data_IF_690647178847
#
_entry.id   IF_690647178847
#
_cell.length_a   1.000
_cell.length_b   1.000
_cell.length_c   1.000
_cell.angle_alpha   90.00
_cell.angle_beta   90.00
_cell.angle_gamma   90.00
#
_symmetry.space_group_name_H-M   'P 1'
#
loop_
_entity.id
_entity.type
_entity.pdbx_description
1 polymer ?
#
# COMPACT_ATOMS: atom_id res chain seq x y z
N UNK A 1 54.85 -72.24 39.87
CA UNK A 1 56.10 -72.11 40.25
C UNK A 1 56.57 -71.00 38.84
N UNK A 2 56.40 -69.97 39.44
CA UNK A 2 57.74 -69.15 38.87
C UNK A 2 58.01 -68.56 37.25
N UNK A 3 57.94 -67.61 36.79
CA UNK A 3 58.96 -66.68 35.80
C UNK A 3 58.83 -67.02 34.42
N UNK A 4 58.58 -65.92 33.88
CA UNK A 4 59.15 -64.27 33.90
C UNK A 4 58.30 -63.81 32.58
N UNK A 5 58.43 -62.71 32.61
CA UNK A 5 58.72 -61.24 31.30
C UNK A 5 59.09 -61.38 30.30
N UNK A 6 58.12 -60.17 29.44
CA UNK A 6 58.34 -59.69 28.39
C UNK A 6 57.47 -60.13 27.08
N UNK A 7 56.26 -59.31 26.50
CA UNK A 7 56.96 -58.08 25.92
C UNK A 7 55.51 -57.52 25.48
N UNK A 8 56.07 -56.09 25.11
CA UNK A 8 54.97 -55.57 23.82
C UNK A 8 53.83 -55.12 24.20
N UNK A 9 53.28 -54.06 25.22
CA UNK A 9 51.77 -52.98 25.22
C UNK A 9 51.94 -52.22 23.92
N UNK A 10 50.82 -52.46 23.25
CA UNK A 10 50.50 -51.58 21.82
C UNK A 10 49.15 -51.18 21.77
N UNK A 11 48.97 -50.08 21.37
CA UNK A 11 47.28 -49.91 21.48
C UNK A 11 47.02 -48.99 22.87
N UNK A 12 47.43 -47.70 22.98
CA UNK A 12 47.13 -46.66 23.28
C UNK A 12 48.23 -45.07 23.57
N UNK A 13 48.01 -44.92 22.44
CA UNK A 13 48.75 -43.50 22.30
C UNK A 13 48.25 -42.85 20.60
N UNK A 14 47.31 -42.35 20.83
CA UNK A 14 46.85 -41.01 19.65
C UNK A 14 46.12 -39.97 20.18
N UNK A 15 46.72 -39.43 20.73
CA UNK A 15 46.37 -37.85 21.31
C UNK A 15 46.90 -36.59 20.86
N UNK A 16 47.23 -36.31 19.52
CA UNK A 16 47.51 -34.97 18.72
C UNK A 16 46.62 -34.70 17.98
N UNK A 17 46.24 -33.33 17.93
CA UNK A 17 45.61 -32.55 17.29
C UNK A 17 44.68 -33.22 15.77
N UNK A 18 43.65 -32.17 16.01
CA UNK A 18 42.49 -32.07 15.11
C UNK A 18 41.86 -31.09 15.88
N UNK A 19 42.47 -29.53 16.37
CA UNK A 19 41.67 -28.35 15.70
C UNK A 19 41.03 -28.15 14.03
N UNK A 20 39.83 -28.13 14.65
CA UNK A 20 39.10 -27.20 13.83
C UNK A 20 37.21 -27.53 13.78
N UNK A 21 36.66 -26.21 13.94
CA UNK A 21 35.60 -25.76 13.94
C UNK A 21 34.38 -26.67 14.54
N UNK A 22 34.45 -26.88 15.90
CA UNK A 22 33.03 -26.57 16.43
C UNK A 22 32.42 -24.93 15.86
N UNK A 23 31.36 -24.79 15.00
CA UNK A 23 31.05 -23.26 15.21
C UNK A 23 30.29 -23.09 15.80
N UNK A 24 30.77 -22.31 16.63
CA UNK A 24 29.65 -21.32 17.87
C UNK A 24 28.50 -21.08 17.44
N UNK A 25 27.16 -22.36 17.50
CA UNK A 25 25.41 -21.51 17.43
C UNK A 25 26.27 -20.50 18.41
N UNK A 26 26.39 -19.09 18.50
CA UNK A 26 26.35 -18.46 19.69
C UNK A 26 24.90 -17.47 19.11
N UNK A 27 24.42 -17.48 20.40
CA UNK A 27 23.12 -16.91 20.57
C UNK A 27 22.49 -16.22 19.78
N UNK A 28 21.13 -16.63 19.24
CA UNK A 28 20.47 -15.62 18.64
C UNK A 28 19.71 -14.76 19.50
N UNK A 29 20.00 -14.38 21.04
CA UNK A 29 19.77 -13.12 21.62
C UNK A 29 20.73 -12.57 22.10
N UNK A 30 21.16 -11.61 21.06
CA UNK A 30 21.40 -10.53 20.70
C UNK A 30 19.70 -9.64 20.88
N UNK A 31 19.25 -8.91 21.64
CA UNK A 31 18.64 -7.76 21.84
C UNK A 31 19.15 -7.24 20.52
N UNK A 32 17.96 -6.87 19.40
CA UNK A 32 18.72 -6.00 18.28
C UNK A 32 19.07 -4.59 18.67
N UNK A 33 20.14 -4.23 18.43
CA UNK A 33 20.31 -2.52 19.02
C UNK A 33 20.04 -1.36 18.08
N UNK A 34 19.44 -0.51 18.79
CA UNK A 34 18.82 0.47 17.80
C UNK A 34 20.14 0.86 16.23
N UNK A 35 19.66 1.20 15.50
CA UNK A 35 20.72 1.55 14.51
C UNK A 35 21.92 2.60 14.62
N UNK A 36 23.28 2.31 14.77
CA UNK A 36 23.79 2.89 15.08
C UNK A 36 24.26 4.88 14.33
N UNK A 37 24.25 6.16 15.50
CA UNK A 37 23.48 7.16 14.98
C UNK A 37 25.18 7.64 14.47
N UNK A 38 26.44 7.29 14.34
CA UNK A 38 27.71 7.78 14.21
C UNK A 38 27.49 7.27 12.84
N UNK A 39 27.08 6.19 12.54
CA UNK A 39 26.78 5.58 11.10
C UNK A 39 25.74 6.01 10.15
N UNK A 40 24.81 6.93 10.78
CA UNK A 40 23.75 7.02 10.01
C UNK A 40 24.26 8.81 9.66
N UNK A 41 25.02 9.28 10.69
CA UNK A 41 25.19 10.88 10.43
C UNK A 41 26.65 10.60 9.27
N UNK A 42 26.79 9.94 8.57
CA UNK A 42 28.03 9.89 7.90
C UNK A 42 27.31 10.15 6.44
N UNK A 43 26.04 9.73 6.42
CA UNK A 43 25.12 9.52 5.22
C UNK A 43 24.27 10.83 5.35
N UNK A 44 24.35 12.24 6.19
CA UNK A 44 23.46 13.38 6.71
C UNK A 44 22.04 12.50 6.96
N UNK A 45 21.88 10.88 7.60
CA UNK A 45 20.53 10.37 8.32
C UNK A 45 20.67 10.06 9.58
N UNK A 46 19.33 10.00 10.25
CA UNK A 46 19.08 10.47 11.50
C UNK A 46 17.89 8.91 11.87
N UNK A 47 17.82 9.12 13.38
CA UNK A 47 16.97 7.97 13.73
C UNK A 47 15.76 9.25 14.33
N UNK A 48 15.02 8.58 13.41
CA UNK A 48 13.48 9.31 13.91
C UNK A 48 12.88 8.79 15.16
N UNK A 49 11.53 8.15 15.40
CA UNK A 49 10.94 7.27 16.14
C UNK A 49 11.34 5.84 15.84
N UNK A 50 10.99 5.30 17.10
CA UNK A 50 11.20 3.86 17.69
C UNK A 50 10.86 3.24 18.69
N UNK A 51 9.59 1.97 18.51
CA UNK A 51 8.94 1.48 19.41
C UNK A 51 9.24 -0.24 19.31
N UNK A 52 8.62 -0.75 20.79
CA UNK A 52 8.83 -2.59 20.41
C UNK A 52 7.10 -2.95 20.26
N UNK A 53 7.42 -3.80 19.61
CA UNK A 53 5.91 -4.44 19.94
C UNK A 53 6.03 -5.61 20.34
N UNK A 54 4.52 -6.29 20.75
CA UNK A 54 4.69 -6.91 21.47
C UNK A 54 5.14 -8.57 20.87
N UNK A 55 5.88 -9.25 21.13
CA UNK A 55 6.62 -10.30 19.80
C UNK A 55 7.07 -11.30 20.96
N UNK A 56 6.32 -12.84 21.26
CA UNK A 56 6.54 -13.68 22.27
C UNK A 56 7.95 -14.33 22.16
N UNK A 57 9.00 -14.31 22.74
CA UNK A 57 10.38 -14.92 22.59
C UNK A 57 10.20 -16.43 22.03
N UNK A 58 9.58 -17.26 22.47
CA UNK A 58 9.01 -18.45 21.97
C UNK A 58 8.61 -18.85 20.71
N UNK A 59 9.12 -18.26 19.79
CA UNK A 59 9.06 -18.81 18.24
C UNK A 59 7.41 -17.78 17.57
N UNK A 60 7.16 -16.83 18.13
CA UNK A 60 6.92 -16.19 17.91
C UNK A 60 8.34 -14.80 16.73
N UNK A 61 7.56 -14.02 15.79
CA UNK A 61 8.04 -13.39 14.52
C UNK A 61 7.21 -12.92 14.14
N UNK A 62 7.50 -11.08 13.90
CA UNK A 62 7.03 -10.29 12.60
C UNK A 62 6.66 -10.77 11.11
N UNK A 63 5.53 -10.91 11.04
CA UNK A 63 4.82 -11.16 9.81
C UNK A 63 4.61 -9.55 9.18
N UNK A 64 3.92 -8.86 9.25
CA UNK A 64 3.64 -8.14 8.94
C UNK A 64 3.87 -6.62 9.45
N UNK A 65 3.85 -5.88 8.66
CA UNK A 65 4.07 -4.33 8.90
C UNK A 65 3.11 -3.59 8.16
N UNK A 66 2.61 -3.13 8.53
CA UNK A 66 1.21 -1.74 7.74
C UNK A 66 1.74 -0.77 8.58
N UNK A 67 1.25 0.46 7.62
CA UNK A 67 1.10 1.79 8.03
C UNK A 67 0.56 2.32 7.49
N UNK A 68 -0.63 3.20 8.00
CA UNK A 68 -1.37 4.04 7.87
C UNK A 68 -1.06 5.81 7.94
N UNK A 69 -1.42 7.41 7.06
CA UNK A 69 -1.55 8.31 7.93
C UNK A 69 -0.73 8.72 9.66
N UNK A 70 -0.79 8.18 10.31
CA UNK A 70 -1.05 8.37 11.90
C UNK A 70 -0.39 6.87 12.52
N UNK A 71 -0.57 5.74 12.22
CA UNK A 71 -0.34 4.28 13.01
C UNK A 71 0.36 3.39 12.25
N UNK A 72 1.73 2.82 12.92
CA UNK A 72 2.39 1.66 12.38
C UNK A 72 1.48 0.11 13.15
N UNK A 73 1.31 -0.35 12.08
CA UNK A 73 0.82 -1.84 12.82
C UNK A 73 2.14 -3.10 12.64
N UNK A 74 2.01 -3.75 13.72
CA UNK A 74 3.34 -4.80 13.40
C UNK A 74 2.30 -5.86 14.14
N UNK A 75 2.38 -6.91 12.83
CA UNK A 75 1.60 -8.41 13.29
C UNK A 75 2.21 -9.40 13.07
N UNK A 76 2.47 -10.67 14.14
CA UNK A 76 3.32 -11.42 14.48
C UNK A 76 2.55 -13.02 13.87
N UNK A 77 3.53 -13.88 13.35
CA UNK A 77 2.78 -15.49 13.44
C UNK A 77 1.90 -15.75 14.06
N UNK A 78 2.15 -15.71 15.41
CA UNK A 78 0.98 -16.01 16.10
C UNK A 78 -0.02 -14.87 16.97
N UNK A 79 -0.07 -14.31 15.46
CA UNK A 79 -1.69 -13.25 16.24
C UNK A 79 -1.69 -12.20 16.98
N UNK A 80 -0.38 -11.98 17.79
CA UNK A 80 -0.04 -10.67 17.90
C UNK A 80 -0.01 -9.28 17.26
N UNK A 81 -0.80 -8.27 17.59
CA UNK A 81 -0.92 -7.25 16.89
C UNK A 81 -0.54 -6.40 17.90
N UNK A 82 0.02 -5.28 17.40
CA UNK A 82 0.59 -4.10 18.03
C UNK A 82 0.46 -2.76 17.17
N UNK A 83 -0.57 -2.17 18.06
CA UNK A 83 -0.48 -0.70 17.02
C UNK A 83 0.26 0.65 18.07
N UNK A 84 1.58 1.41 16.80
CA UNK A 84 2.79 1.90 17.17
C UNK A 84 2.15 3.32 16.67
N UNK A 85 2.46 4.52 17.16
CA UNK A 85 2.29 6.32 17.04
C UNK A 85 3.44 6.07 16.16
N UNK A 86 3.22 6.56 14.70
CA UNK A 86 3.67 6.72 13.33
C UNK A 86 4.81 7.12 13.30
N UNK A 87 5.14 8.36 14.34
CA UNK A 87 6.06 9.57 14.50
C UNK A 87 7.04 8.98 15.51
N UNK A 88 6.44 8.98 17.02
CA UNK A 88 7.14 9.04 18.37
C UNK A 88 7.65 7.42 18.44
N UNK A 89 6.74 5.91 17.57
CA UNK A 89 7.11 5.16 18.03
C UNK A 89 6.55 3.92 19.01
N UNK A 90 5.77 5.02 19.64
CA UNK A 90 5.19 5.00 21.01
C UNK A 90 3.71 3.76 21.14
N UNK A 91 3.99 2.56 21.55
CA UNK A 91 2.92 1.49 21.54
C UNK A 91 1.59 2.56 22.30
N UNK A 92 1.01 2.53 21.29
CA UNK A 92 -1.03 2.49 21.69
C UNK A 92 -1.30 1.74 22.56
N UNK A 93 -1.47 0.25 21.66
CA UNK A 93 -2.27 -0.61 21.85
C UNK A 93 -1.86 -2.02 21.47
N UNK A 94 -2.90 -2.92 22.24
CA UNK A 94 -2.04 -4.11 21.75
C UNK A 94 -3.39 -5.59 21.98
N UNK A 95 -3.69 -6.29 20.54
CA UNK A 95 -4.69 -7.19 20.47
C UNK A 95 -4.07 -8.50 19.77
N UNK A 96 -4.49 -9.65 20.92
CA UNK A 96 -3.85 -10.79 20.60
C UNK A 96 -5.51 -11.49 19.67
N UNK A 97 -5.00 -12.13 18.95
CA UNK A 97 -6.35 -12.78 18.17
C UNK A 97 -6.35 -14.13 18.94
N UNK A 98 -5.15 -15.24 18.12
CA UNK A 98 -4.98 -16.38 18.87
C UNK A 98 -4.10 -16.94 18.48
N UNK A 99 -4.14 -18.14 18.62
CA UNK A 99 -2.65 -19.20 18.23
C UNK A 99 -2.19 -19.04 16.77
N UNK A 100 -1.01 -19.71 16.39
CA UNK A 100 -0.62 -20.00 14.74
C UNK A 100 -1.71 -20.01 14.13
N UNK A 101 -1.47 -19.01 12.86
CA UNK A 101 -2.69 -18.45 12.08
C UNK A 101 -1.79 -19.07 10.61
N UNK A 102 -2.50 -19.46 9.46
CA UNK A 102 -2.02 -19.89 8.33
C UNK A 102 -2.32 -18.81 7.65
N UNK A 103 -2.95 -17.81 7.57
CA UNK A 103 -3.01 -16.69 6.16
C UNK A 103 -3.22 -15.39 7.34
N UNK A 104 -2.51 -14.51 7.42
CA UNK A 104 -3.28 -13.44 7.75
C UNK A 104 -3.02 -12.23 6.85
N UNK A 105 -4.02 -11.15 6.46
CA UNK A 105 -3.74 -10.18 5.74
C UNK A 105 -2.87 -9.06 6.59
N UNK A 106 -2.16 -8.06 5.29
CA UNK A 106 -1.43 -6.74 6.54
C UNK A 106 -2.47 -6.34 6.76
N UNK A 107 -2.40 -5.59 8.11
CA UNK A 107 -3.64 -4.09 8.62
C UNK A 107 -3.51 -3.37 7.87
N UNK A 108 -5.12 -3.02 7.56
CA UNK A 108 -5.45 -1.85 6.24
C UNK A 108 -6.63 -1.18 7.43
N UNK A 109 -6.64 0.41 7.42
CA UNK A 109 -7.26 0.87 8.16
C UNK A 109 -8.58 2.61 7.57
N UNK A 110 -9.07 3.06 8.44
CA UNK A 110 -9.55 4.23 7.54
C UNK A 110 -9.26 5.02 8.98
N UNK A 111 -10.08 6.29 9.10
CA UNK A 111 -9.93 7.13 9.79
C UNK A 111 -10.34 6.50 11.25
N UNK A 112 -11.32 5.63 11.23
CA UNK A 112 -11.46 5.27 12.85
C UNK A 112 -11.35 4.17 12.99
N UNK A 113 -11.42 2.99 11.97
CA UNK A 113 -11.34 1.68 12.52
C UNK A 113 -9.63 0.98 11.51
N UNK A 114 -9.31 0.27 12.12
CA UNK A 114 -8.75 -0.83 11.37
C UNK A 114 -8.95 -2.44 11.18
N UNK A 115 -8.54 -2.59 10.46
CA UNK A 115 -9.37 -4.03 9.46
C UNK A 115 -8.07 -5.13 9.03
N UNK A 116 -8.29 -6.31 9.34
CA UNK A 116 -7.66 -7.48 8.60
C UNK A 116 -8.33 -8.81 8.58
N UNK A 117 -7.81 -9.53 7.86
CA UNK A 117 -8.24 -11.10 7.82
C UNK A 117 -7.29 -12.02 8.57
N UNK A 118 -7.90 -13.10 8.98
CA UNK A 118 -7.22 -14.06 9.76
C UNK A 118 -8.20 -15.20 9.49
N UNK A 119 -7.56 -16.28 8.42
CA UNK A 119 -8.21 -17.58 7.98
C UNK A 119 -9.49 -16.66 7.33
N UNK A 120 -10.61 -17.58 8.04
CA UNK A 120 -12.06 -16.87 7.31
C UNK A 120 -13.03 -15.72 8.34
N UNK A 121 -11.90 -15.04 8.67
CA UNK A 121 -12.82 -14.23 9.81
C UNK A 121 -12.21 -12.82 9.57
N UNK A 122 -13.24 -11.90 8.93
CA UNK A 122 -12.49 -10.43 9.23
C UNK A 122 -13.22 -9.76 10.44
N UNK A 123 -12.03 -9.05 10.96
CA UNK A 123 -11.97 -8.29 12.04
C UNK A 123 -11.68 -6.83 12.04
N UNK A 124 -12.31 -6.21 12.40
CA UNK A 124 -13.01 -4.81 12.56
C UNK A 124 -12.49 -4.66 14.02
N UNK A 125 -11.09 -3.31 14.24
CA UNK A 125 -10.60 -2.97 16.04
C UNK A 125 -11.05 -1.59 15.22
N UNK A 126 -11.08 -0.99 16.87
CA UNK A 126 -11.29 0.82 16.96
C UNK A 126 -9.62 0.98 16.46
N UNK A 127 -9.53 2.02 15.91
CA UNK A 127 -8.11 2.25 15.01
C UNK A 127 -6.99 2.45 16.30
N UNK A 128 -7.64 3.53 17.34
CA UNK A 128 -6.88 4.04 18.20
C UNK A 128 -6.71 3.55 19.46
N UNK A 129 -8.02 2.39 19.77
CA UNK A 129 -7.59 1.62 21.00
C UNK A 129 -7.59 0.38 21.25
N UNK A 130 -7.77 -0.05 19.98
CA UNK A 130 -7.55 -1.34 20.03
C UNK A 130 -8.24 -2.70 20.13
N UNK A 131 -10.03 -1.81 20.72
CA UNK A 131 -10.82 -2.41 20.93
C UNK A 131 -11.63 -3.57 19.54
N UNK A 132 -12.26 -4.72 19.72
CA UNK A 132 -12.77 -5.19 18.72
C UNK A 132 -14.20 -4.60 18.70
N UNK A 133 -14.35 -4.30 17.40
CA UNK A 133 -15.46 -3.50 17.57
C UNK A 133 -16.56 -4.48 16.33
N UNK A 134 -16.15 -5.55 15.59
CA UNK A 134 -16.76 -6.75 15.21
C UNK A 134 -16.01 -7.85 14.53
N UNK A 135 -16.42 -9.45 14.55
CA UNK A 135 -15.85 -10.06 13.88
C UNK A 135 -16.42 -11.43 12.81
N UNK A 136 -16.29 -10.97 11.63
CA UNK A 136 -17.00 -11.30 10.69
C UNK A 136 -16.36 -12.58 9.90
N UNK A 137 -17.66 -13.96 9.85
CA UNK A 137 -17.29 -14.96 9.23
C UNK A 137 -16.92 -14.70 7.68
N UNK A 138 -16.29 -14.61 6.62
CA UNK A 138 -16.46 -14.49 5.52
C UNK A 138 -16.53 -15.76 4.72
N UNK A 139 -17.51 -15.70 3.60
CA UNK A 139 -17.89 -16.99 3.21
C UNK A 139 -17.19 -18.17 2.13
N UNK A 140 -15.41 -17.79 2.22
CA UNK A 140 -14.74 -18.57 1.63
C UNK A 140 -12.98 -18.20 2.13
N UNK A 141 -12.35 -19.26 2.18
CA UNK A 141 -10.42 -18.37 2.41
C UNK A 141 -9.90 -17.85 1.52
N UNK A 142 -9.57 -16.55 2.15
CA UNK A 142 -9.40 -15.69 1.52
C UNK A 142 -7.52 -15.87 1.30
N UNK A 143 -7.49 -15.33 0.19
CA UNK A 143 -5.89 -15.50 -0.67
C UNK A 143 -5.27 -14.00 -0.72
N UNK A 144 -6.04 -13.48 -1.48
CA UNK A 144 -5.84 -11.82 -1.74
C UNK A 144 -5.01 -10.72 -0.09
N UNK A 145 -4.43 -9.83 -0.47
CA UNK A 145 -4.76 -8.83 0.37
C UNK A 145 -6.20 -8.05 0.10
N UNK A 146 -6.27 -7.30 1.31
CA UNK A 146 -7.80 -6.66 1.16
C UNK A 146 -7.40 -5.56 1.32
N UNK A 147 -8.16 -4.33 0.60
CA UNK A 147 -8.45 -3.14 0.55
C UNK A 147 -9.42 -2.60 0.66
N UNK A 148 -9.66 -1.63 1.93
CA UNK A 148 -10.52 -0.73 2.18
C UNK A 148 -10.62 0.46 1.75
N UNK A 149 -11.79 0.69 1.51
CA UNK A 149 -12.56 2.30 0.83
C UNK A 149 -13.71 2.76 2.12
N UNK A 150 -14.23 4.42 1.87
CA UNK A 150 -14.68 4.75 3.01
C UNK A 150 -16.48 3.94 3.53
N UNK A 151 -16.81 2.44 2.26
CA UNK A 151 -17.94 2.25 2.31
C UNK A 151 -17.80 0.61 2.22
N UNK A 152 -16.93 0.13 2.02
CA UNK A 152 -16.21 -1.27 1.52
C UNK A 152 -15.17 -1.69 1.73
N UNK A 153 -15.04 -3.45 1.98
CA UNK A 153 -13.76 -4.44 2.31
C UNK A 153 -13.54 -5.08 1.18
N UNK A 154 -12.68 -4.84 -0.13
CA UNK A 154 -12.83 -5.67 -1.27
C UNK A 154 -11.86 -6.63 -0.84
N UNK A 155 -11.81 -8.14 -1.43
CA UNK A 155 -11.03 -9.10 -1.23
C UNK A 155 -11.22 -10.34 -2.28
N UNK A 156 -10.24 -10.86 -2.77
CA UNK A 156 -10.29 -12.22 -3.58
C UNK A 156 -10.43 -13.59 -2.50
N UNK A 157 -11.21 -14.65 -2.37
CA UNK A 157 -10.58 -15.96 -2.85
C UNK A 157 -10.36 -17.19 -3.26
N UNK A 158 -9.44 -18.09 -2.67
CA UNK A 158 -9.43 -18.85 -3.59
C UNK A 158 -9.56 -20.01 -4.79
N UNK A 159 -11.40 -19.53 -4.77
CA UNK A 159 -11.88 -20.23 -5.53
C UNK A 159 -12.24 -19.08 -6.87
N UNK A 160 -11.41 -17.76 -7.12
CA UNK A 160 -11.69 -16.62 -8.14
C UNK A 160 -12.98 -16.21 -7.88
N UNK A 161 -13.58 -16.04 -6.40
CA UNK A 161 -14.49 -15.13 -6.31
C UNK A 161 -13.83 -13.98 -6.13
N UNK A 162 -14.73 -12.64 -5.98
CA UNK A 162 -13.70 -11.38 -5.33
C UNK A 162 -15.20 -10.78 -4.94
N UNK A 163 -15.07 -10.44 -3.85
CA UNK A 163 -16.08 -9.72 -3.01
C UNK A 163 -16.04 -8.44 -2.87
N UNK A 164 -17.33 -7.72 -2.19
CA UNK A 164 -17.31 -6.36 -1.53
C UNK A 164 -18.06 -6.25 -0.97
N UNK A 165 -17.59 -6.42 0.22
CA UNK A 165 -18.63 -6.16 1.80
C UNK A 165 -18.81 -5.10 2.25
N UNK A 166 -20.10 -4.61 2.57
CA UNK A 166 -20.75 -3.27 2.51
C UNK A 166 -20.70 -2.83 4.19
N UNK A 167 -19.62 -1.95 4.20
CA UNK A 167 -19.20 -1.42 5.74
C UNK A 167 -20.11 -1.27 6.71
N UNK A 168 -20.96 0.06 6.19
CA UNK A 168 -22.21 0.61 6.60
C UNK A 168 -23.42 -0.52 7.50
N UNK A 169 -23.53 -1.77 6.33
CA UNK A 169 -24.18 -2.83 6.97
C UNK A 169 -23.53 -3.62 7.67
N UNK A 170 -22.56 -3.80 8.15
CA UNK A 170 -21.89 -4.74 8.93
C UNK A 170 -21.84 -4.06 9.63
N UNK A 171 -21.41 -2.51 10.06
CA UNK A 171 -21.62 -1.89 11.53
C UNK A 171 -22.70 -1.94 12.10
N UNK A 172 -24.24 -1.86 11.19
CA UNK A 172 -25.05 -1.89 11.76
C UNK A 172 -25.66 -2.70 11.89
N UNK A 173 -25.69 -4.53 11.60
CA UNK A 173 -25.42 -5.38 11.76
C UNK A 173 -24.91 -5.54 13.47
N UNK A 174 -23.34 -4.78 13.42
CA UNK A 174 -22.73 -5.17 14.98
C UNK A 174 -23.43 -4.60 15.65
N UNK A 175 -24.25 -3.40 15.41
CA UNK A 175 -24.29 -2.35 16.84
C UNK A 175 -25.69 -3.03 17.09
N UNK A 176 -26.38 -3.79 16.56
CA UNK A 176 -27.70 -4.70 16.84
C UNK A 176 -27.45 -5.65 17.38
N UNK A 177 -26.15 -6.24 17.55
CA UNK A 177 -25.88 -7.60 18.32
C UNK A 177 -26.20 -9.21 16.99
N UNK A 178 -26.36 -8.43 15.58
CA UNK A 178 -27.11 -9.54 14.82
C UNK A 178 -26.12 -9.85 14.05
N UNK A 179 -25.40 -9.69 13.57
CA UNK A 179 -24.03 -10.23 12.66
C UNK A 179 -24.60 -11.28 12.31
N UNK A 180 -24.28 -11.77 11.09
CA UNK A 180 -24.88 -12.52 10.27
C UNK A 180 -24.24 -14.15 10.42
N UNK A 181 -24.77 -15.25 10.72
CA UNK A 181 -23.78 -16.58 10.80
C UNK A 181 -22.93 -16.46 8.99
N UNK A 182 -23.52 -15.87 8.25
CA UNK A 182 -22.99 -15.95 6.65
C UNK A 182 -22.57 -14.64 6.86
N UNK A 183 -21.61 -14.09 5.87
CA UNK A 183 -21.31 -12.85 5.41
C UNK A 183 -22.02 -12.43 3.94
N UNK A 184 -23.02 -13.56 3.03
CA UNK A 184 -23.51 -13.18 2.41
C UNK A 184 -24.35 -11.84 2.59
N UNK A 185 -25.29 -11.66 3.69
CA UNK A 185 -26.06 -10.95 4.14
C UNK A 185 -25.09 -9.11 4.24
N UNK A 186 -23.85 -9.32 4.20
CA UNK A 186 -23.05 -8.15 4.26
C UNK A 186 -22.35 -7.85 3.12
N UNK A 187 -22.40 -8.52 1.60
CA UNK A 187 -21.77 -8.72 0.63
C UNK A 187 -22.49 -7.73 0.00
N UNK A 188 -22.08 -6.49 -0.62
CA UNK A 188 -22.92 -5.57 -1.75
C UNK A 188 -22.63 -6.60 -2.31
N UNK A 189 -21.32 -7.09 -3.46
CA UNK A 189 -21.53 -8.13 -4.58
C UNK A 189 -20.54 -9.04 -4.79
N UNK A 190 -20.35 -9.44 -5.63
CA UNK A 190 -19.61 -10.44 -5.85
C UNK A 190 -19.06 -10.60 -7.25
N UNK A 191 -18.06 -11.09 -7.47
CA UNK A 191 -17.74 -11.48 -9.00
C UNK A 191 -16.68 -12.42 -9.24
N UNK A 192 -16.89 -13.69 -10.21
CA UNK A 192 -15.93 -14.18 -10.67
C UNK A 192 -15.27 -14.14 -12.02
N UNK A 193 -13.47 -14.05 -11.18
CA UNK A 193 -12.49 -14.31 -11.93
C UNK A 193 -12.52 -15.51 -12.93
N UNK A 194 -11.89 -15.46 -13.88
CA UNK A 194 -11.28 -16.63 -14.52
C UNK A 194 -10.28 -17.79 -13.98
N UNK A 195 -9.44 -17.11 -12.37
CA UNK A 195 -8.98 -18.04 -11.32
C UNK A 195 -8.81 -17.03 -9.84
N UNK A 196 -8.12 -17.51 -9.15
CA UNK A 196 -7.67 -17.16 -7.99
C UNK A 196 -6.78 -15.57 -8.01
N UNK A 197 -7.55 -14.71 -6.81
CA UNK A 197 -6.89 -13.79 -7.04
C UNK A 197 -5.91 -13.71 -5.93
N UNK A 198 -4.52 -13.76 -6.31
CA UNK A 198 -3.49 -13.40 -5.03
C UNK A 198 -2.82 -12.16 -5.26
N UNK A 199 -2.79 -11.05 -5.77
CA UNK A 199 -2.43 -9.93 -5.28
C UNK A 199 -3.59 -8.48 -4.65
N UNK A 200 -3.29 -7.67 -3.95
CA UNK A 200 -3.89 -6.44 -3.64
C UNK A 200 -4.56 -5.99 -4.21
N UNK A 201 -6.36 -5.73 -4.25
CA UNK A 201 -6.70 -4.84 -5.15
C UNK A 201 -6.07 -3.66 -5.04
N UNK A 202 -6.66 -2.54 -6.15
CA UNK A 202 -5.93 -1.78 -6.31
C UNK A 202 -7.15 -0.64 -6.80
N UNK A 203 -7.01 0.63 -5.83
CA UNK A 203 -8.34 1.52 -5.51
C UNK A 203 -7.90 2.33 -6.82
N UNK A 204 -8.84 3.11 -7.78
CA UNK A 204 -8.82 4.07 -8.54
C UNK A 204 -9.90 4.39 -8.42
N UNK A 205 -10.14 6.08 -8.63
CA UNK A 205 -11.01 6.85 -8.58
C UNK A 205 -12.12 6.18 -8.05
N UNK A 206 -13.55 5.68 -9.02
CA UNK A 206 -14.88 5.07 -8.50
C UNK A 206 -14.58 3.37 -9.02
N UNK A 207 -13.04 2.64 -9.73
CA UNK A 207 -13.22 1.90 -9.64
C UNK A 207 -12.40 0.55 -8.57
N UNK A 208 -12.53 -0.11 -8.81
CA UNK A 208 -11.43 -1.33 -8.00
C UNK A 208 -10.55 -2.57 -9.39
N UNK A 209 -9.18 -2.34 -9.14
CA UNK A 209 -8.77 -3.14 -10.13
C UNK A 209 -8.00 -4.19 -9.22
N UNK A 210 -7.70 -5.56 -10.37
CA UNK A 210 -7.64 -6.51 -9.59
C UNK A 210 -7.01 -7.65 -10.60
N UNK A 211 -6.04 -8.45 -9.91
CA UNK A 211 -6.15 -9.45 -11.23
C UNK A 211 -5.93 -10.89 -10.89
N UNK A 212 -6.17 -12.03 -11.56
CA UNK A 212 -5.87 -13.48 -11.36
C UNK A 212 -4.66 -13.91 -11.98
N UNK A 213 -4.44 -15.11 -11.14
CA UNK A 213 -3.72 -15.60 -11.01
C UNK A 213 -3.12 -16.05 -12.41
N UNK A 214 -4.27 -16.48 -13.74
CA UNK A 214 -3.97 -16.52 -14.78
C UNK A 214 -3.27 -15.02 -15.45
N UNK A 215 -2.96 -13.90 -14.91
CA UNK A 215 -3.04 -12.92 -15.25
C UNK A 215 -3.67 -12.03 -15.87
N UNK A 216 -5.18 -12.26 -15.77
CA UNK A 216 -5.99 -11.36 -16.65
C UNK A 216 -6.75 -9.91 -15.26
N UNK A 217 -6.12 -9.32 -15.70
CA UNK A 217 -6.97 -7.85 -14.92
C UNK A 217 -8.42 -7.42 -15.84
N UNK A 218 -9.09 -6.99 -14.41
CA UNK A 218 -10.46 -6.34 -14.49
C UNK A 218 -10.53 -5.15 -13.63
N UNK A 219 -10.97 -4.25 -14.40
CA UNK A 219 -11.52 -3.21 -14.02
C UNK A 219 -13.04 -2.88 -13.64
N UNK A 220 -13.53 -3.14 -12.26
CA UNK A 220 -15.28 -3.18 -11.82
C UNK A 220 -15.64 -1.65 -11.61
N UNK A 221 -16.98 -1.16 -11.23
CA UNK A 221 -17.21 -0.05 -10.80
C UNK A 221 -17.56 -0.55 -8.96
N UNK A 222 -16.52 0.16 -7.99
CA UNK A 222 -16.98 0.02 -6.83
C UNK A 222 -18.53 -0.24 -6.01
N UNK A 223 -19.80 0.25 -7.02
CA UNK A 223 -20.85 0.46 -6.40
C UNK A 223 -21.62 -0.82 -7.13
N UNK A 224 -21.43 -1.22 -8.00
CA UNK A 224 -22.08 -2.60 -8.58
C UNK A 224 -21.78 -3.52 -9.68
N UNK A 225 -20.58 -3.32 -9.73
CA UNK A 225 -19.36 -4.43 -10.02
C UNK A 225 -19.88 -4.50 -11.74
N UNK A 226 -20.19 -3.37 -12.01
CA UNK A 226 -20.03 -2.53 -13.50
C UNK A 226 -19.03 -2.82 -14.24
N UNK A 227 -18.47 -3.81 -15.12
CA UNK A 227 -17.03 -3.83 -15.49
C UNK A 227 -16.66 -2.56 -16.55
N UNK A 228 -15.97 -1.91 -17.07
CA UNK A 228 -15.05 -0.97 -17.42
C UNK A 228 -14.06 -1.36 -18.05
N UNK A 229 -13.18 -2.47 -17.43
CA UNK A 229 -12.20 -2.69 -18.31
C UNK A 229 -11.86 -4.44 -18.06
N UNK A 230 -11.34 -5.24 -18.91
CA UNK A 230 -11.21 -6.45 -18.78
C UNK A 230 -9.87 -6.34 -19.83
N UNK A 231 -8.71 -6.57 -19.59
CA UNK A 231 -7.35 -6.62 -19.85
C UNK A 231 -6.88 -8.44 -20.10
N UNK A 232 -6.96 -9.60 -21.28
CA UNK A 232 -6.97 -10.12 -21.49
C UNK A 232 -5.78 -10.10 -22.83
N UNK A 233 -4.58 -9.32 -22.40
CA UNK A 233 -3.55 -9.44 -23.29
C UNK A 233 -2.80 -10.85 -24.13
N UNK A 234 -1.98 -10.68 -25.16
CA UNK A 234 -1.21 -11.63 -25.69
C UNK A 234 -0.55 -12.55 -24.53
N UNK A 235 -0.06 -11.28 -23.12
CA UNK A 235 0.82 -12.23 -22.22
C UNK A 235 0.11 -12.07 -20.60
N UNK A 236 -0.02 -12.95 -20.09
CA UNK A 236 -0.36 -12.25 -18.60
C UNK A 236 0.43 -11.41 -17.62
N UNK A 237 -0.35 -10.70 -17.15
CA UNK A 237 -0.26 -9.48 -15.91
C UNK A 237 1.00 -10.55 -15.13
N UNK A 238 2.15 -10.13 -14.41
CA UNK A 238 3.01 -11.27 -13.52
C UNK A 238 3.28 -10.28 -12.51
N UNK A 239 3.07 -9.40 -11.97
CA UNK A 239 3.26 -8.52 -10.58
C UNK A 239 1.97 -7.70 -10.41
N UNK A 240 1.54 -7.22 -8.84
CA UNK A 240 0.45 -6.40 -8.26
C UNK A 240 0.33 -4.93 -9.07
N UNK A 241 -0.66 -4.43 -9.80
CA UNK A 241 -0.89 -3.09 -10.41
C UNK A 241 -0.40 -2.31 -9.40
N UNK A 242 -0.19 -0.74 -9.99
CA UNK A 242 0.39 0.27 -9.37
C UNK A 242 -0.39 1.68 -10.34
N UNK A 243 -1.14 2.33 -9.29
CA UNK A 243 -1.45 3.73 -9.92
C UNK A 243 -0.96 4.94 -9.15
N UNK A 244 -1.58 5.62 -10.45
CA UNK A 244 -0.83 7.34 -10.24
C UNK A 244 -2.26 8.49 -10.66
N UNK A 245 -2.69 9.19 -9.91
CA UNK A 245 -3.90 9.36 -10.67
C UNK A 245 -4.97 8.74 -11.58
N UNK A 246 -5.14 9.04 -12.83
CA UNK A 246 -6.01 8.19 -13.79
C UNK A 246 -5.28 7.39 -14.09
N UNK A 247 -4.00 6.68 -14.39
CA UNK A 247 -3.40 6.13 -14.95
C UNK A 247 -2.65 4.71 -13.95
N UNK A 248 -2.92 3.60 -14.46
CA UNK A 248 -2.46 2.18 -14.35
C UNK A 248 -1.38 1.65 -14.71
N UNK A 249 -0.17 1.31 -14.07
CA UNK A 249 0.99 0.64 -13.81
C UNK A 249 1.15 -1.23 -14.19
N UNK A 250 1.60 -1.96 -14.68
CA UNK A 250 1.57 -3.03 -15.35
C UNK A 250 2.46 -3.63 -15.99
N UNK A 251 2.84 -5.25 -15.27
CA UNK A 251 3.78 -5.57 -15.94
C UNK A 251 3.16 -6.91 -16.61
N UNK A 252 3.93 -7.32 -17.82
CA UNK A 252 3.26 -8.31 -18.68
C UNK A 252 4.36 -9.15 -19.24
N UNK A 253 4.36 -10.33 -19.40
CA UNK A 253 5.54 -11.20 -19.64
C UNK A 253 4.74 -12.62 -19.61
N UNK A 254 5.36 -13.54 -20.79
CA UNK A 254 5.05 -15.20 -20.55
C UNK A 254 6.50 -15.73 -20.26
N UNK A 255 6.56 -16.18 -19.13
CA UNK A 255 7.84 -16.92 -18.68
C UNK A 255 8.11 -17.67 -19.52
N UNK A 256 7.72 -18.22 -20.20
CA UNK A 256 7.77 -19.82 -21.58
C UNK A 256 8.18 -18.68 -22.67
N UNK A 257 8.15 -17.26 -23.04
CA UNK A 257 8.85 -17.21 -24.39
C UNK A 257 9.75 -15.83 -24.19
N UNK A 258 10.92 -16.02 -24.88
CA UNK A 258 11.81 -15.23 -24.50
C UNK A 258 11.84 -13.69 -24.79
N UNK A 259 10.69 -13.35 -25.75
CA UNK A 259 10.23 -12.48 -26.05
C UNK A 259 9.15 -11.20 -25.16
N UNK A 260 8.56 -11.63 -25.00
CA UNK A 260 7.08 -10.86 -24.58
C UNK A 260 7.62 -10.38 -22.62
N UNK A 261 7.98 -9.48 -22.65
CA UNK A 261 8.43 -8.95 -21.48
C UNK A 261 8.10 -7.31 -21.69
N UNK A 262 7.21 -6.65 -20.88
CA UNK A 262 7.12 -5.49 -21.24
C UNK A 262 6.53 -4.71 -19.86
N UNK A 263 6.22 -3.72 -19.55
CA UNK A 263 5.81 -2.51 -18.92
C UNK A 263 4.69 -1.90 -19.60
N UNK A 264 3.83 -1.72 -19.04
CA UNK A 264 3.00 -0.48 -19.50
C UNK A 264 2.41 0.22 -18.52
N UNK A 265 2.31 1.92 -19.52
CA UNK A 265 0.99 2.87 -18.69
C UNK A 265 0.09 2.73 -19.48
N UNK A 266 -1.14 2.44 -19.15
CA UNK A 266 -2.66 2.61 -19.49
C UNK A 266 -3.24 3.68 -18.71
N UNK A 267 -4.30 4.42 -19.51
CA UNK A 267 -5.52 5.07 -19.14
C UNK A 267 -6.83 4.05 -18.70
N UNK A 268 -7.00 4.99 -17.11
CA UNK A 268 -8.10 4.17 -16.74
C UNK A 268 -9.38 4.09 -17.43
N UNK A 269 -10.02 5.24 -17.95
CA UNK A 269 -11.23 5.75 -18.85
C UNK A 269 -11.77 4.76 -19.72
N UNK A 270 -10.59 4.23 -20.86
CA UNK A 270 -10.56 3.43 -21.79
C UNK A 270 -9.36 2.62 -21.95
N UNK A 271 -8.67 2.54 -21.14
CA UNK A 271 -7.96 0.88 -21.17
C UNK A 271 -6.77 1.54 -22.28
N UNK A 272 -6.60 2.72 -22.93
CA UNK A 272 -5.51 3.14 -23.70
C UNK A 272 -4.16 2.82 -23.74
N UNK A 273 -2.98 2.50 -24.04
CA UNK A 273 -1.75 2.53 -23.81
C UNK A 273 -1.19 3.98 -23.92
N UNK A 274 -0.98 4.50 -22.84
CA UNK A 274 -0.51 5.88 -23.34
C UNK A 274 1.22 5.65 -23.10
N UNK A 275 1.65 4.56 -22.78
CA UNK A 275 3.67 4.41 -23.23
C UNK A 275 2.93 2.74 -22.93
N UNK A 276 4.54 2.08 -23.42
CA UNK A 276 5.04 1.17 -23.46
C UNK A 276 6.01 0.71 -23.38
N UNK A 277 7.31 0.06 -22.86
CA UNK A 277 8.72 -0.03 -22.93
C UNK A 277 8.78 -2.23 -22.75
N UNK A 278 9.49 -2.40 -23.98
CA UNK A 278 9.98 -3.74 -23.83
C UNK A 278 11.26 -3.69 -22.95
N UNK A 279 11.17 -4.78 -21.76
CA UNK A 279 12.22 -5.46 -20.90
C UNK A 279 13.04 -6.35 -21.87
N UNK A 280 14.60 -6.57 -21.15
CA UNK A 280 15.01 -7.79 -21.08
C UNK A 280 14.70 -8.85 -20.23
N UNK A 281 14.45 -8.49 -19.26
CA UNK A 281 13.85 -9.39 -18.20
C UNK A 281 12.24 -8.77 -17.26
N UNK A 282 11.41 -9.86 -16.72
CA UNK A 282 10.32 -9.69 -16.68
C UNK A 282 10.33 -8.52 -15.47
N UNK A 283 9.84 -7.55 -14.94
CA UNK A 283 9.24 -6.90 -13.74
C UNK A 283 8.05 -8.28 -12.82
N UNK A 284 8.80 -8.62 -12.04
CA UNK A 284 7.79 -9.65 -11.00
C UNK A 284 7.34 -9.01 -9.77
N UNK A 285 8.26 -7.93 -9.32
CA UNK A 285 7.62 -7.07 -8.17
C UNK A 285 6.63 -6.01 -8.48
N UNK A 286 6.00 -5.61 -7.63
CA UNK A 286 4.89 -4.44 -8.02
C UNK A 286 6.00 -3.13 -8.23
N UNK A 287 5.94 -2.91 -9.22
CA UNK A 287 6.20 -1.00 -9.80
C UNK A 287 5.88 0.03 -8.58
N UNK A 288 6.95 0.52 -8.30
CA UNK A 288 6.29 1.94 -7.30
C UNK A 288 6.57 3.45 -8.03
N UNK A 289 5.29 3.65 -7.37
CA UNK A 289 5.17 5.26 -8.35
C UNK A 289 5.21 6.15 -7.27
N UNK A 290 6.00 6.85 -7.15
CA UNK A 290 5.75 8.21 -6.25
C UNK A 290 6.38 9.86 -7.03
N UNK A 291 5.63 10.21 -6.89
CA UNK A 291 5.28 11.51 -7.90
C UNK A 291 5.39 11.15 -9.20
N UNK A 292 6.58 12.30 -9.70
CA UNK A 292 6.75 11.50 -11.23
C UNK A 292 7.50 10.29 -11.46
N UNK A 293 8.21 9.56 -10.31
CA UNK A 293 9.13 8.58 -10.52
C UNK A 293 8.34 7.56 -10.71
N UNK A 294 8.59 6.09 -11.26
CA UNK A 294 8.06 5.32 -11.20
C UNK A 294 9.01 4.33 -11.32
N UNK A 295 9.86 3.53 -10.55
CA UNK A 295 10.37 2.28 -9.91
C UNK A 295 10.45 1.20 -10.33
N UNK A 296 10.98 0.72 -11.04
CA UNK A 296 10.84 -1.14 -11.04
C UNK A 296 12.15 -1.56 -11.00
N UNK A 297 11.76 -2.68 -10.73
CA UNK A 297 13.18 -4.03 -10.53
C UNK A 297 12.79 -5.14 -11.66
N UNK A 298 13.68 -5.47 -12.70
CA UNK A 298 13.40 -6.23 -13.85
C UNK A 298 14.24 -7.35 -13.13
N UNK A 299 14.47 -8.37 -13.38
CA UNK A 299 14.70 -9.99 -12.55
C UNK A 299 16.22 -9.86 -12.86
N UNK A 300 17.12 -9.89 -11.87
CA UNK A 300 18.45 -9.42 -12.04
C UNK A 300 19.11 -8.42 -13.14
N UNK A 301 18.05 -7.29 -12.95
CA UNK A 301 18.84 -6.59 -13.79
C UNK A 301 19.04 -5.02 -12.64
N UNK A 302 18.59 -5.12 -11.79
CA UNK A 302 18.57 -4.44 -10.61
C UNK A 302 17.81 -2.92 -10.83
N UNK A 303 17.92 -1.87 -10.15
CA UNK A 303 16.58 -1.12 -9.68
C UNK A 303 16.79 0.30 -10.72
N UNK A 304 15.63 0.43 -11.76
CA UNK A 304 15.38 1.40 -12.66
C UNK A 304 14.51 2.58 -12.12
N UNK A 305 14.96 3.86 -12.70
CA UNK A 305 14.04 4.77 -12.03
C UNK A 305 13.41 5.19 -13.81
N UNK A 306 12.14 5.09 -13.76
CA UNK A 306 11.98 5.63 -15.07
C UNK A 306 10.74 7.28 -14.87
N UNK A 307 10.70 7.97 -15.86
CA UNK A 307 9.31 9.28 -15.93
C UNK A 307 8.10 8.34 -15.81
N UNK A 308 7.13 8.48 -15.09
CA UNK A 308 5.53 8.11 -14.71
C UNK A 308 4.80 8.27 -15.59
N UNK A 309 5.29 9.18 -16.81
CA UNK A 309 4.55 9.50 -18.08
C UNK A 309 4.84 9.24 -19.28
N UNK A 310 6.12 8.85 -19.31
CA UNK A 310 6.47 8.76 -20.94
C UNK A 310 7.19 7.30 -20.47
N UNK A 311 8.07 7.17 -19.39
CA UNK A 311 8.09 5.75 -19.78
C UNK A 311 9.52 5.76 -19.74
N UNK A 312 9.84 6.73 -20.12
CA UNK A 312 11.82 7.37 -20.23
C UNK A 312 12.58 6.93 -19.09
N UNK A 313 13.49 6.19 -19.29
CA UNK A 313 14.46 5.81 -18.19
C UNK A 313 15.15 6.96 -17.96
N UNK A 314 15.31 7.37 -16.61
CA UNK A 314 16.55 8.49 -15.94
C UNK A 314 18.08 7.68 -16.06
N UNK A 315 18.20 6.32 -14.76
CA UNK A 315 19.09 5.73 -15.21
C UNK A 315 18.66 4.33 -14.03
N UNK A 316 19.91 3.55 -14.23
CA UNK A 316 19.56 1.97 -13.85
C UNK A 316 20.60 1.82 -12.20
N UNK A 317 20.79 1.51 -11.12
CA UNK A 317 21.45 1.03 -10.72
C UNK A 317 21.11 -0.55 -10.47
N UNK A 318 22.38 -1.15 -11.14
CA UNK A 318 22.59 -2.87 -10.94
C UNK A 318 22.41 -3.58 -9.53
N UNK A 319 22.77 -3.11 -8.50
CA UNK A 319 23.18 -3.85 -7.51
C UNK A 319 21.46 -3.79 -6.44
N UNK A 320 20.63 -2.55 -6.42
CA UNK A 320 19.24 -2.43 -6.27
C UNK A 320 18.25 -3.57 -6.63
N UNK A 321 18.02 -4.54 -5.30
CA UNK A 321 16.98 -5.43 -5.80
C UNK A 321 15.51 -4.91 -5.43
N UNK A 322 15.59 -4.23 -4.70
CA UNK A 322 14.02 -3.47 -3.62
C UNK A 322 13.87 -1.98 -3.95
N UNK A 323 12.92 -1.36 -4.24
CA UNK A 323 13.11 -0.05 -3.68
C UNK A 323 12.12 0.04 -2.07
N UNK A 324 13.24 0.86 -1.61
CA UNK A 324 11.83 0.81 0.02
C UNK A 324 11.91 2.16 -0.05
N UNK A 325 12.15 3.06 -0.27
CA UNK A 325 12.03 4.82 0.23
C UNK A 325 12.32 5.66 -0.92
N UNK A 326 11.87 7.09 -1.17
CA UNK A 326 12.28 8.34 -1.40
C UNK A 326 12.98 9.17 -0.95
N UNK A 327 13.42 10.20 -0.45
CA UNK A 327 13.70 11.09 0.17
C UNK A 327 14.30 12.49 -0.24
N UNK A 328 14.68 13.15 -0.31
CA UNK A 328 15.28 14.50 -1.03
C UNK A 328 16.19 14.16 -1.82
N UNK A 329 17.26 13.60 -0.92
CA UNK A 329 18.32 13.45 -1.42
C UNK A 329 18.95 11.92 -2.47
N UNK A 330 18.14 10.84 -1.93
CA UNK A 330 18.17 9.16 -2.17
C UNK A 330 17.34 8.80 -2.39
N UNK A 331 17.58 7.95 -3.30
CA UNK A 331 16.62 7.02 -3.39
C UNK A 331 16.88 5.59 -2.65
N UNK A 332 16.73 5.12 -1.63
CA UNK A 332 16.63 4.10 -0.81
C UNK A 332 16.50 2.68 -1.26
N UNK A 333 17.13 1.70 -1.07
CA UNK A 333 16.67 0.46 -1.54
C UNK A 333 17.57 -0.47 -0.77
N UNK A 334 17.24 -1.75 -1.29
CA UNK A 334 18.14 -3.14 -0.60
C UNK A 334 18.93 -3.55 -1.70
N UNK A 335 19.79 -3.87 -1.54
CA UNK A 335 20.60 -5.36 -2.68
C UNK A 335 21.01 -6.76 -2.48
N UNK A 336 21.30 -7.44 -2.76
CA UNK A 336 20.82 -9.07 -2.34
C UNK A 336 21.77 -9.73 -1.39
N UNK A 337 22.46 -8.95 -0.94
CA UNK A 337 23.26 -9.13 0.93
C UNK A 337 22.09 -8.68 1.71
N UNK A 338 21.05 -8.30 1.40
CA UNK A 338 19.91 -7.32 2.48
C UNK A 338 20.64 -6.15 3.41
N UNK A 339 21.77 -5.49 2.39
CA UNK A 339 22.12 -4.09 2.92
C UNK A 339 21.24 -3.29 2.09
N UNK A 340 20.98 -1.78 3.05
CA UNK A 340 20.37 -0.58 2.47
C UNK A 340 21.44 0.33 1.85
N UNK A 341 20.99 0.53 0.47
CA UNK A 341 21.83 1.17 -0.59
C UNK A 341 21.23 2.66 -0.63
N UNK A 342 22.12 3.75 -0.32
CA UNK A 342 21.75 4.52 -0.50
C UNK A 342 22.50 5.32 -1.52
N UNK A 343 20.86 5.05 -3.00
CA UNK A 343 21.11 5.85 -4.06
C UNK A 343 21.07 7.23 -4.30
N UNK A 344 22.19 7.82 -5.15
CA UNK A 344 21.72 9.45 -5.65
C UNK A 344 20.90 9.21 -6.11
N UNK A 345 20.04 10.70 -6.36
CA UNK A 345 18.49 10.38 -6.46
C UNK A 345 18.58 10.82 -7.98
N UNK A 346 19.79 11.40 -8.67
CA UNK A 346 19.87 12.39 -10.12
C UNK A 346 20.72 11.27 -10.81
N UNK A 347 21.46 10.40 -10.16
CA UNK A 347 22.86 10.04 -11.01
C UNK A 347 22.13 8.53 -11.34
N UNK A 348 21.47 7.86 -9.99
CA UNK A 348 21.63 6.06 -9.74
C UNK A 348 22.99 5.90 -9.13
N UNK A 349 23.91 6.47 -8.90
CA UNK A 349 24.96 6.08 -8.62
C UNK A 349 25.00 5.74 -6.77
N UNK A 350 25.35 4.35 -6.18
CA UNK A 350 25.53 3.81 -5.16
C UNK A 350 26.51 5.00 -4.39
N UNK A 351 26.23 5.44 -3.24
CA UNK A 351 26.71 6.64 -2.61
C UNK A 351 27.03 5.64 -1.51
N UNK A 352 26.38 4.98 -0.85
CA UNK A 352 26.20 4.70 0.47
C UNK A 352 25.35 2.94 0.62
N UNK A 353 26.33 2.48 1.67
CA UNK A 353 25.85 0.95 2.35
C UNK A 353 25.26 1.08 3.97
N UNK A 354 24.24 0.59 4.16
CA UNK A 354 23.87 0.34 5.56
C UNK A 354 23.68 -0.79 5.83
N UNK A 355 24.45 -1.61 6.74
CA UNK A 355 24.49 -2.83 7.34
C UNK A 355 23.52 -3.52 8.07
N UNK A 356 22.29 -2.57 8.06
CA UNK A 356 21.08 -2.75 9.02
C UNK A 356 20.46 -4.55 8.71
N UNK A 357 20.75 -5.58 8.74
CA UNK A 357 20.52 -7.04 8.39
C UNK A 357 19.92 -7.40 8.95
N UNK A 358 20.12 -6.76 10.43
CA UNK A 358 19.01 -7.43 11.59
C UNK A 358 17.94 -7.10 11.45
N UNK A 359 17.51 -5.87 10.96
CA UNK A 359 15.86 -5.20 10.18
C UNK A 359 16.05 -6.33 9.13
N UNK A 360 15.18 -7.29 8.72
CA UNK A 360 14.94 -7.89 7.58
C UNK A 360 13.78 -7.67 7.33
N UNK A 361 13.11 -6.85 8.22
CA UNK A 361 11.19 -6.03 7.93
C UNK A 361 11.69 -5.05 7.07
N UNK A 362 11.58 -4.62 6.12
CA UNK A 362 11.44 -3.24 5.18
C UNK A 362 10.16 -2.93 4.38
N UNK A 363 9.31 -1.47 5.18
CA UNK A 363 8.35 -1.21 5.14
C UNK A 363 8.72 -0.70 3.38
N UNK A 364 8.30 -0.95 2.60
CA UNK A 364 8.14 0.04 1.11
C UNK A 364 7.45 1.39 1.56
N UNK A 365 7.85 2.52 1.60
CA UNK A 365 7.50 3.71 1.68
C UNK A 365 7.07 4.14 0.52
N UNK A 366 5.99 4.43 -0.29
CA UNK A 366 5.55 5.30 -1.02
C UNK A 366 4.59 6.41 -0.57
N UNK A 367 4.28 6.50 0.61
CA UNK A 367 3.56 7.53 1.28
C UNK A 367 4.58 9.11 1.90
N UNK A 368 5.83 8.60 2.52
CA UNK A 368 6.52 9.81 2.50
C UNK A 368 7.82 9.21 2.58
N UNK A 369 8.85 10.58 2.99
CA UNK A 369 10.26 10.30 3.38
C UNK A 369 10.98 9.62 4.38
N UNK A 370 10.19 8.90 5.00
CA UNK A 370 11.04 8.05 5.78
C UNK A 370 11.16 6.56 5.51
N UNK A 371 12.45 5.99 6.19
CA UNK A 371 12.33 4.66 6.14
C UNK A 371 12.25 3.73 7.07
N UNK A 372 11.42 2.92 7.16
CA UNK A 372 10.97 2.41 8.19
C UNK A 372 11.42 0.67 7.90
N UNK A 373 11.99 0.29 9.72
CA UNK A 373 12.84 -0.80 9.30
C UNK A 373 12.60 -1.70 10.99
N UNK A 374 12.65 -3.39 10.64
CA UNK A 374 12.18 -3.65 12.05
C UNK A 374 12.91 -4.86 11.93
N UNK A 375 13.12 -5.34 12.98
CA UNK A 375 13.99 -6.86 13.38
C UNK A 375 12.19 -7.53 13.39
N UNK A 376 12.73 -9.20 13.03
CA UNK A 376 11.61 -10.20 13.58
C UNK A 376 11.30 -10.29 15.13
N UNK A 377 11.90 -9.99 15.86
CA UNK A 377 11.79 -9.62 17.21
C UNK A 377 10.89 -8.91 17.86
N UNK A 378 10.27 -7.92 17.11
CA UNK A 378 9.18 -6.22 16.88
C UNK A 378 10.21 -5.26 17.22
N UNK A 379 11.05 -5.13 17.48
CA UNK A 379 12.06 -3.40 17.29
C UNK A 379 11.68 -2.94 16.00
N UNK A 380 11.33 -1.24 16.06
CA UNK A 380 10.90 -0.98 14.83
C UNK A 380 11.42 0.53 15.14
N UNK A 381 11.93 0.72 13.97
CA UNK A 381 12.91 1.89 13.82
C UNK A 381 11.89 2.83 12.22
N UNK A 382 12.25 4.19 12.22
CA UNK A 382 12.33 5.31 11.69
C UNK A 382 13.41 5.87 11.55
N UNK A 383 14.11 6.04 10.17
CA UNK A 383 14.99 6.58 9.71
C UNK A 383 14.91 7.84 8.39
N UNK A 384 15.62 8.85 8.35
CA UNK A 384 15.36 10.17 7.59
C UNK A 384 16.50 10.96 7.48
N UNK A 385 16.47 12.07 6.23
CA UNK A 385 17.22 12.42 6.35
C UNK A 385 17.71 13.69 7.20
N UNK A 386 19.04 13.93 7.98
CA UNK A 386 18.82 15.14 8.76
C UNK A 386 18.36 16.57 8.49
N UNK A 387 17.62 16.87 9.27
CA UNK A 387 16.90 18.37 9.28
C UNK A 387 15.29 17.95 8.22
N UNK A 388 14.96 16.68 8.26
CA UNK A 388 13.85 16.17 7.69
C UNK A 388 13.09 15.83 9.35
N UNK A 389 12.71 16.72 9.88
CA UNK A 389 11.78 16.31 11.70
C UNK A 389 10.42 15.81 11.16
N UNK A 390 9.83 16.45 10.30
CA UNK A 390 8.57 16.18 10.33
C UNK A 390 8.70 15.00 8.41
N UNK A 391 7.13 14.38 8.31
CA UNK A 391 7.62 13.69 7.28
C UNK A 391 7.07 13.84 6.09
N UNK A 392 7.34 14.40 4.98
CA UNK A 392 7.34 15.11 4.46
C UNK A 392 6.33 14.20 3.17
N UNK A 393 5.17 14.05 2.95
CA UNK A 393 4.10 13.38 2.55
C UNK A 393 3.88 13.80 0.85
N UNK A 394 4.20 12.66 0.01
CA UNK A 394 4.13 12.36 -1.57
C UNK A 394 2.82 12.61 -2.13
N UNK A 395 1.97 12.40 -1.56
CA UNK A 395 0.53 12.16 -1.86
C UNK A 395 0.07 13.49 -1.69
N UNK A 396 -1.04 14.13 -1.97
CA UNK A 396 -1.95 15.46 -1.60
C UNK A 396 -1.24 15.97 -0.61
N UNK A 397 -0.20 17.25 -1.87
CA UNK A 397 0.29 18.84 -0.87
C UNK A 397 -1.16 19.59 0.17
N UNK A 398 -2.55 19.12 -0.47
CA UNK A 398 -3.24 19.73 0.39
C UNK A 398 -3.38 19.44 2.18
N UNK A 399 -2.94 18.34 2.17
CA UNK A 399 -3.14 18.33 4.11
C UNK A 399 -1.82 17.97 4.24
N UNK A 400 -0.78 19.31 3.96
CA UNK A 400 0.48 19.35 4.79
C UNK A 400 -0.51 19.94 5.87
N UNK A 401 -0.02 19.92 7.63
CA UNK A 401 -0.45 20.35 8.57
C UNK A 401 0.20 22.06 8.53
N UNK A 402 -0.14 22.92 8.50
CA UNK A 402 -0.47 24.61 8.88
C UNK A 402 0.84 24.53 9.83
N UNK A 403 2.21 24.68 9.49
CA UNK A 403 3.21 25.28 11.00
C UNK A 403 2.04 26.25 11.56
N UNK A 404 2.18 25.53 13.16
CA UNK A 404 1.76 26.47 13.96
C UNK A 404 2.84 27.57 14.08
N UNK A 405 2.17 28.97 13.49
CA UNK A 405 2.90 30.35 13.76
C UNK A 405 2.71 30.36 15.05
N UNK A 406 4.07 30.22 15.33
CA UNK A 406 4.30 30.84 16.64
C UNK A 406 3.83 32.19 16.57
N UNK A 407 2.86 32.46 17.76
CA UNK A 407 1.82 33.54 18.37
C UNK A 407 3.26 34.62 18.31
N UNK A 408 3.49 35.54 17.58
CA UNK A 408 4.31 36.69 18.88
C UNK A 408 4.61 36.98 20.17
N UNK A 409 5.37 36.71 20.73
CA UNK A 409 5.53 37.03 21.87
C UNK A 409 4.87 38.45 22.22
N UNK A 410 4.16 38.48 23.28
CA UNK A 410 3.51 40.05 23.62
C UNK A 410 4.55 41.37 24.54
N UNK A 411 5.75 41.24 24.13
CA UNK A 411 6.93 41.82 24.59
C UNK A 411 7.59 42.86 24.13
N UNK A 412 7.18 42.75 22.36
CA UNK A 412 7.57 43.72 21.61
C UNK A 412 6.62 44.99 21.44
N UNK A 413 6.32 44.76 21.88
CA UNK A 413 5.26 46.79 21.59
C UNK A 413 5.31 47.61 22.48
N UNK A 414 5.99 48.24 23.64
CA UNK A 414 6.08 49.35 24.03
C UNK A 414 7.80 50.09 23.69
N UNK A 415 7.51 50.83 22.76
CA UNK A 415 8.59 52.63 23.11
C UNK A 415 8.17 53.60 22.09
N UNK A 416 8.07 54.72 22.18
CA UNK A 416 8.01 55.71 21.98
C UNK A 416 6.54 55.88 20.63
N UNK A 417 5.37 57.38 21.06
CA UNK A 417 5.06 58.33 22.40
C UNK A 417 5.29 59.11 21.96
N UNK A 418 3.67 59.58 22.84
CA UNK A 418 3.30 61.36 23.20
C UNK A 418 2.07 61.68 22.07
N UNK A 419 1.03 61.80 22.58
CA UNK A 419 -0.15 62.60 22.37
C UNK A 419 -0.13 64.34 22.20
N UNK A 420 -0.73 64.78 21.17
CA UNK A 420 -2.06 65.96 21.98
C UNK A 420 -3.43 65.92 20.74
N UNK A 421 -3.95 66.99 21.06
CA UNK A 421 -5.46 66.49 20.59
C UNK A 421 -6.16 68.30 20.09
N UNK A 422 -7.24 67.87 19.74
CA UNK A 422 -8.99 68.51 19.43
C UNK A 422 -8.36 69.79 18.52
N UNK A 423 -8.95 69.99 17.10
CA UNK A 423 -10.37 71.30 17.37
C UNK A 423 -10.69 71.20 15.70
N UNK A 424 -12.07 71.30 15.72
CA UNK A 424 -13.11 71.64 14.67
C UNK A 424 -12.67 72.22 13.52
N UNK A 425 -13.14 71.84 12.17
CA UNK A 425 -14.11 73.31 11.51
C UNK A 425 -14.71 72.48 10.32
N UNK A 426 -15.83 73.08 9.77
CA UNK A 426 -16.13 73.25 8.45
C UNK A 426 -16.60 72.87 7.35
N UNK A 427 -17.64 72.22 6.76
CA UNK A 427 -18.29 71.72 5.32
C UNK A 427 -18.36 72.90 4.37
N UNK A 428 -18.02 73.21 3.46
CA UNK A 428 -18.95 73.20 2.35
C UNK A 428 -19.43 72.36 1.17
N UNK A 429 -20.30 71.79 0.97
CA UNK A 429 -21.55 72.44 -0.13
C UNK A 429 -21.48 72.60 -1.03
N UNK A 430 -21.83 72.18 -2.26
CA UNK A 430 -22.76 71.92 -3.48
C UNK A 430 -23.00 70.43 -4.09
N UNK A 431 -24.87 70.53 -4.22
CA UNK A 431 -26.00 70.49 -4.59
C UNK A 431 -25.96 69.74 -5.70
N UNK A 432 -27.19 69.57 -6.64
CA UNK A 432 -27.93 68.17 -6.41
C UNK A 432 -28.25 67.40 -7.39
N UNK A 433 -28.89 66.40 -6.92
CA UNK A 433 -30.31 65.27 -7.57
C UNK A 433 -31.19 65.20 -9.03
N UNK A 434 -31.68 64.54 -9.84
CA UNK A 434 -32.52 63.81 -8.91
C UNK A 434 -32.65 62.42 -9.41
N UNK A 435 -32.83 60.83 -8.68
CA UNK A 435 -34.44 60.51 -8.46
C UNK A 435 -34.79 59.30 -9.82
N UNK A 436 -35.24 58.49 -9.10
CA UNK A 436 -36.17 57.18 -9.75
C UNK A 436 -36.07 56.56 -9.18
N UNK A 437 -37.48 55.77 -8.67
CA UNK A 437 -37.63 55.17 -7.96
C UNK A 437 -38.12 54.05 -8.24
N UNK A 438 -38.41 53.20 -6.88
CA UNK A 438 -38.68 51.20 -6.40
C UNK A 438 -40.10 51.26 -7.56
N UNK A 439 -40.49 50.05 -6.55
CA UNK A 439 -40.13 48.68 -7.15
C UNK A 439 -41.73 48.17 -7.99
N UNK A 440 -41.86 46.46 -7.79
CA UNK A 440 -41.80 45.53 -8.51
C UNK A 440 -43.31 44.88 -9.05
N UNK A 441 -43.44 43.79 -9.89
CA UNK A 441 -44.14 42.95 -10.25
C UNK A 441 -44.83 42.22 -10.99
N UNK A 442 -44.32 40.52 -11.25
CA UNK A 442 -45.33 39.66 -11.36
C UNK A 442 -45.80 38.94 -12.77
N UNK A 443 -45.51 37.30 -12.89
CA UNK A 443 -46.61 36.64 -13.52
C UNK A 443 -46.47 36.90 -14.76
N UNK A 444 -45.73 35.07 -15.89
CA UNK A 444 -46.89 34.30 -16.33
C UNK A 444 -46.48 33.26 -16.82
N UNK A 445 -47.02 32.53 -16.22
CA UNK A 445 -47.29 30.56 -16.83
C UNK A 445 -47.40 30.63 -17.91
N UNK A 446 -46.73 28.97 -18.75
CA UNK A 446 -48.02 28.23 -19.32
C UNK A 446 -47.10 26.94 -20.18
N UNK A 447 -47.38 25.94 -19.94
CA UNK A 447 -46.81 24.66 -20.97
C UNK A 447 -48.32 24.25 -21.42
N UNK A 448 -48.63 23.13 -22.01
CA UNK A 448 -47.39 22.48 -23.52
C UNK A 448 -48.03 22.12 -24.43
N UNK A 449 -47.98 21.30 -25.54
CA UNK A 449 -48.98 20.13 -26.41
C UNK A 449 -47.71 19.75 -27.66
N UNK A 450 -47.86 18.09 -27.66
CA UNK A 450 -47.59 17.34 -28.80
C UNK A 450 -47.84 17.41 -30.05
N UNK A 451 -47.05 16.21 -31.00
CA UNK A 451 -46.83 16.11 -32.76
C UNK A 451 -47.92 15.31 -33.50
N UNK A 452 -48.26 15.54 -34.49
CA UNK A 452 -49.07 14.36 -35.04
C UNK A 452 -47.65 13.19 -36.00
N UNK A 453 -48.26 12.16 -36.51
CA UNK A 453 -47.70 11.03 -36.65
C UNK A 453 -48.06 10.87 -38.03
N UNK A 454 -47.43 10.00 -38.82
CA UNK A 454 -47.92 9.25 -40.60
C UNK A 454 -46.45 7.87 -40.52
N UNK A 455 -46.64 6.98 -40.79
CA UNK A 455 -47.80 5.92 -41.21
C UNK A 455 -46.77 5.41 -42.54
N UNK A 456 -46.45 3.93 -42.74
CA UNK A 456 -46.55 3.29 -43.37
C UNK A 456 -45.18 2.01 -43.40
N UNK A 457 -45.40 0.79 -43.19
CA UNK A 457 -44.89 -0.29 -43.56
C UNK A 457 -46.10 -1.30 -45.03
N UNK A 458 -45.30 -1.92 -45.67
CA UNK A 458 -46.00 -3.07 -45.76
C UNK A 458 -45.43 -4.07 -45.48
N UNK A 459 -45.69 -5.25 -45.16
CA UNK A 459 -45.90 -6.48 -44.99
C UNK A 459 -45.31 -7.51 -47.15
N UNK A 460 -44.27 -8.41 -46.53
CA UNK A 460 -44.30 -9.60 -47.08
C UNK A 460 -43.84 -10.81 -46.21
N UNK A 461 -45.18 -11.90 -46.55
CA UNK A 461 -44.88 -13.01 -45.94
C UNK A 461 -43.89 -14.10 -46.77
N UNK A 462 -44.21 -15.55 -45.74
CA UNK A 462 -43.90 -16.92 -46.66
C UNK A 462 -42.53 -17.35 -47.65
N UNK A 463 -41.93 -18.44 -47.11
CA UNK A 463 -41.94 -19.78 -46.47
C UNK A 463 -40.96 -20.71 -46.88
N UNK A 464 -40.65 -21.27 -45.84
CA UNK A 464 -40.22 -22.79 -46.32
C UNK A 464 -38.86 -23.08 -47.44
N UNK A 465 -37.99 -23.44 -46.61
CA UNK A 465 -38.10 -25.28 -46.23
C UNK A 465 -36.30 -25.57 -45.84
N UNK A 466 -36.41 -26.17 -44.81
CA UNK A 466 -35.33 -27.11 -44.54
C UNK A 466 -34.14 -27.34 -44.95
N UNK A 467 -33.45 -28.24 -43.60
CA UNK A 467 -32.56 -28.46 -43.46
C UNK A 467 -31.36 -29.39 -42.13
N UNK A 468 -32.17 -30.13 -41.82
CA UNK A 468 -31.33 -30.81 -40.53
C UNK A 468 -30.01 -30.89 -40.55
N UNK A 469 -29.25 -30.96 -39.15
CA UNK A 469 -28.33 -32.10 -38.86
C UNK A 469 -28.13 -31.49 -37.49
N UNK A 470 -28.41 -32.61 -36.52
CA UNK A 470 -28.12 -32.75 -35.28
C UNK A 470 -27.37 -33.97 -35.23
N UNK A 471 -26.07 -33.85 -34.37
CA UNK A 471 -25.49 -35.46 -33.89
C UNK A 471 -24.39 -34.95 -32.76
N UNK A 472 -25.28 -35.61 -31.34
CA UNK A 472 -24.64 -35.69 -30.44
C UNK A 472 -24.36 -36.96 -29.91
N UNK A 473 -23.40 -36.94 -29.01
CA UNK A 473 -22.77 -38.42 -28.41
C UNK A 473 -21.05 -38.97 -28.76
N UNK A 474 -19.93 -39.62 -28.19
CA UNK A 474 -20.23 -39.66 -26.52
C UNK A 474 -18.67 -39.74 -26.08
#
# INVERSE_FOLDING_TARGET
MLTRTFLTICCLSSLFFVDTASAQMTNHNKSAILPNKALLSRYALERGGWGQAVVDPLGDEVLHIAIDDALMYVQTKMGNITALDLQTGKRLWYYKFGDQIQFMSPMVSDSETAYFISGVHLVALEKFSGNEKWMLRLPGAVTSQILVDEKQIYFGDVTGMFYAVDLERTEDFAKRGELPRSSFDTINWRYRSADEVLFAPVRIEEEILFVSDDGTMYALARSDKKQYLHFEGDSPVVAPLSTRGRQIYMSVADPSLRRDKRIFCLNERNGETLWQRVLTQPVLQRMIVVKDNLFAVPVRKGLMMLHADTGQRFWQNREAVRFLTLTESFVIAEDALDNILLIDRNTGETLGRLPLRDFSLRYQNEMTDRLYVATKSGLVVSIHEEGSDFPVFYRNQEEQPIDPKMAPNASEQKEGGLLEPDSQSEKPAEKPVPEGNDPPSTNSSAKPIAPPADSAAPANTNNNDDGFFNFDSK
#
